data_IF_283779524837
#
_entry.id   IF_283779524837
#
_cell.length_a   1.000
_cell.length_b   1.000
_cell.length_c   1.000
_cell.angle_alpha   90.00
_cell.angle_beta   90.00
_cell.angle_gamma   90.00
#
_symmetry.space_group_name_H-M   'P 1'
#
loop_
_entity.id
_entity.type
_entity.pdbx_description
1 polymer ?
#
# COMPACT_ATOMS: atom_id res chain seq x y z
N UNK A 1 15.52 27.65 0.82
CA UNK A 1 16.63 27.00 1.78
C UNK A 1 15.44 26.36 2.33
N UNK A 2 15.90 24.41 2.40
CA UNK A 2 15.22 23.43 3.01
C UNK A 2 15.97 22.43 3.29
N UNK A 3 16.94 22.92 4.17
CA UNK A 3 18.11 22.06 5.03
C UNK A 3 17.32 21.41 6.13
N UNK A 4 17.29 20.04 6.22
CA UNK A 4 16.56 19.20 7.51
C UNK A 4 15.93 18.16 7.28
N UNK A 5 16.35 17.00 7.19
CA UNK A 5 15.73 15.56 7.36
C UNK A 5 15.32 14.71 6.01
N UNK A 6 15.77 14.89 5.21
CA UNK A 6 15.47 13.99 4.19
C UNK A 6 16.92 13.70 3.72
N UNK A 7 17.34 12.27 4.25
CA UNK A 7 18.04 11.42 3.87
C UNK A 7 17.99 10.74 2.77
N UNK A 8 18.18 11.74 1.42
CA UNK A 8 18.65 10.75 -0.11
C UNK A 8 20.23 10.80 -0.71
N UNK A 9 20.23 9.82 -1.24
CA UNK A 9 21.34 9.31 -1.52
C UNK A 9 21.36 8.86 -3.05
N UNK A 10 22.86 9.16 -3.19
CA UNK A 10 22.18 9.51 -5.10
C UNK A 10 23.40 8.50 -5.16
N UNK A 11 23.19 7.64 -6.36
CA UNK A 11 24.42 6.48 -7.15
C UNK A 11 24.43 6.24 -8.27
N UNK A 12 25.32 6.52 -9.06
CA UNK A 12 25.60 7.06 -10.68
C UNK A 12 26.63 5.47 -10.84
N UNK A 13 26.29 5.13 -12.30
CA UNK A 13 26.82 3.65 -12.86
C UNK A 13 28.61 4.57 -12.97
N UNK A 14 29.38 3.50 -13.09
CA UNK A 14 30.72 3.56 -13.34
C UNK A 14 31.21 4.74 -14.79
N UNK A 15 30.06 4.34 -15.53
CA UNK A 15 30.79 4.58 -17.16
C UNK A 15 30.05 5.81 -17.78
N UNK A 16 29.49 6.95 -16.99
CA UNK A 16 28.38 7.64 -17.55
C UNK A 16 29.74 8.66 -18.62
N UNK A 17 30.00 8.76 -19.69
CA UNK A 17 30.85 9.59 -20.31
C UNK A 17 29.73 10.25 -20.93
N UNK A 18 28.95 10.68 -21.21
CA UNK A 18 28.05 11.94 -22.17
C UNK A 18 27.85 12.98 -21.55
N UNK A 19 28.14 13.81 -21.05
CA UNK A 19 28.06 14.73 -19.78
C UNK A 19 26.33 15.87 -20.78
N UNK A 20 26.33 15.12 -22.56
CA UNK A 20 24.99 16.14 -22.88
C UNK A 20 23.60 15.66 -22.89
N UNK A 21 23.57 14.71 -22.38
CA UNK A 21 22.21 14.11 -22.57
C UNK A 21 21.33 14.36 -20.96
N UNK A 22 20.31 14.38 -20.78
CA UNK A 22 19.26 14.20 -19.60
C UNK A 22 19.43 13.11 -19.09
N UNK A 23 19.62 12.47 -17.74
CA UNK A 23 19.69 11.10 -17.56
C UNK A 23 18.70 10.43 -17.40
N UNK A 24 18.75 9.21 -17.53
CA UNK A 24 17.51 8.48 -16.90
C UNK A 24 17.87 8.23 -15.34
N UNK A 25 17.01 8.17 -14.43
CA UNK A 25 17.05 8.02 -12.94
C UNK A 25 15.79 7.24 -12.70
N UNK A 26 15.91 6.18 -11.95
CA UNK A 26 15.42 5.48 -10.72
C UNK A 26 15.12 6.27 -9.47
N UNK A 27 14.13 6.23 -9.45
CA UNK A 27 13.58 6.70 -7.39
C UNK A 27 13.49 5.13 -7.13
N UNK A 28 14.39 4.94 -6.06
CA UNK A 28 14.33 3.67 -5.66
C UNK A 28 13.60 4.08 -3.71
N UNK A 29 12.43 3.82 -3.87
CA UNK A 29 11.76 3.42 -2.26
C UNK A 29 12.36 2.23 -1.18
N UNK A 30 13.09 2.54 -0.08
CA UNK A 30 13.45 0.97 0.53
C UNK A 30 12.27 0.52 1.26
N UNK A 31 12.29 -0.62 1.82
CA UNK A 31 11.44 -1.58 2.21
C UNK A 31 10.61 -0.75 3.45
N UNK A 32 11.27 0.31 4.20
CA UNK A 32 10.69 0.57 5.38
C UNK A 32 10.64 -0.47 6.53
N UNK A 33 10.49 0.18 7.86
CA UNK A 33 10.48 -0.64 9.14
C UNK A 33 10.20 -2.10 9.26
N UNK A 34 8.98 -2.19 8.42
CA UNK A 34 8.31 -3.65 8.53
C UNK A 34 9.33 -4.41 7.57
N UNK A 35 9.17 -5.62 8.28
CA UNK A 35 9.96 -6.55 7.52
C UNK A 35 11.63 -6.40 7.36
N UNK A 36 12.31 -5.67 7.65
CA UNK A 36 13.76 -5.30 8.19
C UNK A 36 14.71 -6.41 8.11
N UNK A 37 14.53 -7.74 8.93
CA UNK A 37 14.61 -8.86 9.13
C UNK A 37 14.99 -9.69 8.01
N UNK A 38 13.93 -9.86 6.70
CA UNK A 38 14.14 -10.24 5.50
C UNK A 38 15.41 -9.78 4.55
N UNK A 39 15.62 -10.44 4.43
CA UNK A 39 17.00 -9.73 3.16
C UNK A 39 16.39 -9.38 1.79
N UNK A 40 16.60 -7.93 1.72
CA UNK A 40 15.99 -6.82 1.55
C UNK A 40 17.42 -7.14 0.30
N UNK A 41 16.55 -7.16 -1.20
CA UNK A 41 17.31 -6.83 -2.68
C UNK A 41 18.87 -8.06 -2.33
N UNK A 42 18.87 -9.17 -2.58
CA UNK A 42 19.95 -10.21 -2.64
C UNK A 42 20.81 -9.86 -3.43
N UNK A 43 21.49 -8.71 -3.87
CA UNK A 43 22.61 -8.62 -4.70
C UNK A 43 23.55 -9.49 -3.97
N UNK A 44 24.12 -10.52 -4.90
CA UNK A 44 25.32 -10.98 -4.56
C UNK A 44 26.59 -10.65 -5.22
N UNK A 45 26.66 -9.59 -4.15
CA UNK A 45 28.62 -9.38 -4.22
C UNK A 45 28.45 -8.24 -3.03
N UNK A 46 29.67 -7.90 -2.53
CA UNK A 46 29.33 -6.56 -1.65
C UNK A 46 29.49 -5.37 -1.59
N UNK A 47 28.41 -5.20 -2.47
CA UNK A 47 27.92 -3.87 -2.87
C UNK A 47 26.38 -3.47 -2.35
N UNK A 48 26.24 -2.71 -2.40
CA UNK A 48 24.55 -1.90 -1.87
C UNK A 48 23.86 -1.96 -2.85
N UNK A 49 22.33 -2.15 -2.41
CA UNK A 49 21.54 -2.29 -3.26
C UNK A 49 21.64 -1.45 -4.34
N UNK A 50 21.76 0.10 -4.07
CA UNK A 50 21.86 1.12 -5.42
C UNK A 50 22.82 0.90 -6.00
N UNK A 51 23.89 0.13 -5.66
CA UNK A 51 25.07 0.11 -6.99
C UNK A 51 24.61 -0.81 -7.84
N UNK A 52 23.95 -2.31 -7.38
CA UNK A 52 23.54 -3.13 -8.00
C UNK A 52 22.33 -2.53 -9.28
N UNK A 53 21.53 -1.87 -8.75
CA UNK A 53 20.50 -1.48 -9.24
C UNK A 53 21.50 -0.36 -10.11
N UNK A 54 21.81 0.43 -9.94
CA UNK A 54 22.50 1.69 -10.98
C UNK A 54 23.26 0.69 -12.04
N UNK A 55 24.30 -0.11 -11.20
CA UNK A 55 24.62 -0.91 -12.57
C UNK A 55 23.90 -1.90 -13.14
N UNK A 56 23.18 -2.49 -13.54
CA UNK A 56 22.18 -3.30 -13.67
C UNK A 56 21.64 -2.25 -15.00
N UNK A 57 20.98 -1.27 -14.37
CA UNK A 57 19.65 -0.56 -15.12
C UNK A 57 20.49 0.92 -16.26
N UNK A 58 21.92 1.07 -15.82
CA UNK A 58 23.18 1.89 -16.31
C UNK A 58 22.12 3.64 -15.81
N UNK A 59 21.52 3.59 -15.14
CA UNK A 59 20.68 4.62 -14.44
C UNK A 59 21.24 5.05 -13.44
N UNK A 60 21.20 6.67 -13.43
CA UNK A 60 21.25 7.57 -12.03
C UNK A 60 20.28 7.02 -10.80
N UNK A 61 20.78 6.34 -9.83
CA UNK A 61 19.65 6.24 -8.39
C UNK A 61 19.74 6.76 -7.57
N UNK A 62 18.42 7.46 -7.25
CA UNK A 62 18.25 8.06 -6.21
C UNK A 62 17.60 7.38 -4.84
N UNK A 63 17.88 7.39 -4.09
CA UNK A 63 16.94 6.87 -2.85
C UNK A 63 16.59 8.09 -1.76
N UNK A 64 15.00 7.41 -1.66
CA UNK A 64 14.41 8.16 -0.67
C UNK A 64 14.57 7.51 0.51
N UNK A 65 15.51 8.12 1.56
CA UNK A 65 15.02 7.25 3.11
C UNK A 65 13.97 8.33 3.63
N UNK A 66 12.70 7.60 3.52
CA UNK A 66 11.29 8.15 4.21
C UNK A 66 11.54 8.26 5.37
N UNK A 67 11.17 8.88 6.62
CA UNK A 67 10.71 8.80 7.79
C UNK A 67 9.59 8.12 8.35
N UNK A 68 9.56 6.91 8.82
CA UNK A 68 8.71 5.75 9.51
C UNK A 68 8.97 5.25 9.97
N UNK A 69 8.27 5.04 11.21
CA UNK A 69 8.50 4.16 12.48
C UNK A 69 10.34 4.76 13.10
N UNK A 70 10.41 3.99 14.32
CA UNK A 70 11.51 4.36 14.53
C UNK A 70 12.74 4.79 14.09
N UNK A 71 13.21 5.94 14.22
CA UNK A 71 14.55 6.31 13.50
C UNK A 71 15.39 6.80 14.30
N UNK A 72 16.19 5.98 14.87
CA UNK A 72 17.64 6.47 15.24
C UNK A 72 18.13 7.63 15.09
N UNK A 73 18.67 8.83 15.92
CA UNK A 73 19.42 9.64 15.62
C UNK A 73 21.16 9.18 15.37
N UNK A 74 21.60 9.43 14.24
CA UNK A 74 22.54 8.81 13.79
C UNK A 74 24.05 9.65 15.01
N UNK A 75 24.37 8.64 15.41
CA UNK A 75 25.79 9.41 16.45
C UNK A 75 26.52 10.10 15.65
N UNK A 76 26.14 11.80 16.26
CA UNK A 76 27.36 12.47 15.69
C UNK A 76 28.36 12.04 16.06
N UNK A 77 29.93 11.98 15.51
CA UNK A 77 31.01 12.24 15.85
C UNK A 77 31.41 12.83 16.95
N UNK A 78 32.14 12.08 17.81
CA UNK A 78 32.10 12.97 19.09
C UNK A 78 33.34 14.30 18.87
N UNK A 79 32.92 15.13 18.97
CA UNK A 79 34.30 16.37 19.39
C UNK A 79 34.04 17.01 20.56
N UNK A 80 34.60 16.52 21.86
CA UNK A 80 34.83 17.13 22.94
C UNK A 80 33.42 17.98 23.35
N UNK A 81 32.80 17.56 24.08
CA UNK A 81 32.86 18.42 25.30
C UNK A 81 32.17 17.58 26.33
N UNK A 82 33.42 17.63 27.80
CA UNK A 82 33.18 17.34 29.29
C UNK A 82 32.27 18.08 30.11
N UNK A 83 31.11 17.70 30.54
CA UNK A 83 30.43 18.13 32.25
C UNK A 83 29.17 18.76 31.33
N UNK A 84 28.20 17.75 31.52
CA UNK A 84 26.81 18.39 32.61
C UNK A 84 26.01 16.88 32.29
N UNK A 85 26.60 16.57 33.41
CA UNK A 85 25.09 14.94 34.11
C UNK A 85 23.80 15.13 33.98
N UNK A 86 23.36 15.06 32.87
CA UNK A 86 21.56 15.31 32.88
C UNK A 86 20.90 13.96 32.20
N UNK A 87 20.47 13.03 32.97
CA UNK A 87 19.76 11.94 32.15
C UNK A 87 18.40 12.14 31.18
N UNK A 88 18.95 12.96 30.22
CA UNK A 88 17.96 12.25 29.09
C UNK A 88 17.79 10.92 28.39
N UNK A 89 17.31 10.34 28.19
CA UNK A 89 17.17 8.90 27.85
C UNK A 89 16.90 9.54 25.75
N UNK A 90 17.71 9.02 25.02
CA UNK A 90 17.83 9.65 23.89
C UNK A 90 16.47 9.42 23.10
N UNK A 91 15.64 10.41 23.00
CA UNK A 91 14.34 10.08 22.20
C UNK A 91 14.36 9.63 20.88
N UNK A 92 13.98 8.46 20.84
CA UNK A 92 14.05 7.28 20.03
C UNK A 92 12.78 8.19 18.80
N UNK A 93 12.73 9.40 17.95
CA UNK A 93 11.83 9.83 17.15
C UNK A 93 10.87 8.55 16.26
N UNK A 94 9.60 9.19 16.36
CA UNK A 94 8.90 7.95 15.92
C UNK A 94 7.86 8.37 14.57
N UNK A 95 7.89 7.91 13.52
CA UNK A 95 7.39 8.43 12.60
C UNK A 95 6.19 7.99 12.06
N UNK A 96 5.05 8.33 11.86
CA UNK A 96 3.63 7.75 11.46
C UNK A 96 2.68 8.18 9.62
N UNK A 97 2.63 7.41 9.25
CA UNK A 97 1.89 8.17 8.35
C UNK A 97 1.19 9.55 8.38
N UNK A 98 0.93 10.42 8.18
CA UNK A 98 1.50 10.99 6.60
C UNK A 98 2.73 11.05 5.83
N UNK A 99 3.48 11.41 7.06
CA UNK A 99 5.26 11.87 6.89
C UNK A 99 5.81 10.85 5.70
N UNK A 100 5.79 9.68 5.66
CA UNK A 100 6.74 9.00 4.63
C UNK A 100 5.56 9.08 3.14
N UNK A 101 4.64 9.40 3.28
CA UNK A 101 4.46 10.14 1.59
C UNK A 101 4.86 11.74 1.28
N UNK A 102 4.84 12.39 2.25
CA UNK A 102 5.18 13.85 2.18
C UNK A 102 7.02 14.03 1.72
N UNK A 103 7.78 12.52 2.33
CA UNK A 103 8.97 12.93 2.40
C UNK A 103 9.24 11.93 1.13
N UNK A 104 8.34 11.17 0.57
CA UNK A 104 8.59 10.90 -0.82
C UNK A 104 8.36 11.72 -2.18
N UNK A 105 7.07 12.78 -1.90
CA UNK A 105 6.78 13.33 -2.73
C UNK A 105 8.05 14.55 -2.55
N UNK A 106 8.14 15.20 -1.25
CA UNK A 106 9.31 16.19 -1.52
C UNK A 106 10.44 15.49 -2.19
N UNK A 107 11.14 14.47 -2.34
CA UNK A 107 12.43 13.67 -2.83
C UNK A 107 11.96 13.59 -4.28
N UNK A 108 10.54 13.53 -4.55
CA UNK A 108 10.24 13.17 -5.69
C UNK A 108 10.60 14.42 -6.48
N UNK A 109 9.97 15.42 -6.12
CA UNK A 109 10.00 16.88 -6.22
C UNK A 109 11.50 17.50 -6.94
N UNK A 110 12.20 16.96 -5.83
CA UNK A 110 13.79 17.62 -6.15
C UNK A 110 14.65 16.53 -7.28
N UNK A 111 13.85 15.30 -7.44
CA UNK A 111 14.70 14.78 -8.76
C UNK A 111 14.33 15.56 -10.16
N UNK A 112 12.81 16.14 -9.78
CA UNK A 112 12.13 16.46 -11.35
C UNK A 112 12.95 18.14 -11.25
N UNK A 113 13.26 18.44 -10.33
CA UNK A 113 13.74 19.84 -10.64
C UNK A 113 14.83 20.31 -10.47
N UNK A 114 15.86 19.45 -9.74
CA UNK A 114 17.47 19.08 -9.86
C UNK A 114 18.35 18.34 -11.21
N UNK A 115 17.75 17.06 -10.91
CA UNK A 115 18.17 16.40 -12.46
C UNK A 115 17.60 16.26 -13.74
N UNK A 116 16.16 16.70 -13.70
CA UNK A 116 15.80 16.91 -14.95
C UNK A 116 15.74 15.36 -16.13
N UNK A 117 15.31 14.38 -15.38
CA UNK A 117 15.50 12.95 -15.95
C UNK A 117 14.55 13.21 -17.24
N UNK A 118 15.55 12.39 -18.07
CA UNK A 118 14.79 12.00 -19.33
C UNK A 118 13.79 10.86 -19.33
N UNK A 119 14.00 10.35 -18.26
CA UNK A 119 13.04 9.38 -18.14
C UNK A 119 13.21 8.76 -16.68
N UNK A 120 11.85 9.04 -16.20
CA UNK A 120 11.77 8.80 -14.76
C UNK A 120 10.83 7.37 -14.15
N UNK A 121 11.80 6.18 -13.69
CA UNK A 121 11.13 5.13 -13.39
C UNK A 121 11.17 5.09 -11.39
N UNK A 122 10.37 4.13 -10.75
CA UNK A 122 10.23 4.37 -9.48
C UNK A 122 10.42 2.34 -9.37
N UNK A 123 11.39 1.86 -8.24
CA UNK A 123 11.59 0.74 -7.85
C UNK A 123 11.08 1.17 -6.18
N UNK A 124 10.08 0.16 -5.56
CA UNK A 124 9.75 0.48 -4.41
C UNK A 124 9.36 -1.09 -4.22
N UNK A 125 9.67 -1.23 -2.83
CA UNK A 125 9.55 -2.57 -1.76
C UNK A 125 8.97 -2.49 -0.56
N UNK A 126 7.89 -3.43 -0.11
CA UNK A 126 6.89 -3.37 0.81
C UNK A 126 6.36 -1.73 1.00
N UNK A 127 6.54 -0.90 2.20
CA UNK A 127 6.10 -0.09 2.21
C UNK A 127 6.37 0.98 1.15
N UNK A 128 7.73 1.39 0.65
CA UNK A 128 8.53 1.73 -0.40
C UNK A 128 7.68 1.27 -1.83
N UNK A 129 7.31 0.20 -2.17
CA UNK A 129 6.25 -0.65 -2.94
C UNK A 129 4.75 0.21 -2.74
N UNK A 130 4.33 0.09 -1.40
CA UNK A 130 3.03 0.97 -1.89
C UNK A 130 3.07 2.81 -1.90
N UNK A 131 3.86 3.19 -1.90
CA UNK A 131 4.78 4.56 -1.81
C UNK A 131 4.91 4.44 -3.30
N UNK A 132 5.41 4.00 -4.06
CA UNK A 132 5.92 3.63 -5.91
C UNK A 132 4.51 3.70 -6.71
N UNK A 133 3.92 2.31 -6.17
CA UNK A 133 2.03 2.57 -6.44
C UNK A 133 1.63 3.91 -6.37
N UNK A 134 1.82 4.51 -4.93
CA UNK A 134 1.22 5.74 -4.98
C UNK A 134 1.44 7.25 -5.91
N UNK A 135 2.54 7.15 -6.19
CA UNK A 135 3.12 7.87 -7.22
C UNK A 135 3.00 7.05 -8.97
N UNK A 136 2.63 5.69 -9.29
CA UNK A 136 1.99 5.64 -10.19
C UNK A 136 0.27 5.87 -10.66
N UNK A 137 -0.18 6.34 -9.82
CA UNK A 137 -1.58 6.84 -9.53
C UNK A 137 -1.73 8.18 -9.63
N UNK A 138 -0.82 8.98 -8.97
CA UNK A 138 -0.67 10.44 -8.77
C UNK A 138 -0.33 11.23 -9.88
N UNK A 139 1.25 10.42 -10.37
CA UNK A 139 2.17 11.25 -10.69
C UNK A 139 2.20 10.68 -12.51
N UNK A 140 1.02 9.85 -12.55
CA UNK A 140 1.24 9.15 -14.15
C UNK A 140 1.96 9.49 -15.02
N UNK A 141 1.85 11.14 -15.76
CA UNK A 141 2.65 11.66 -16.64
C UNK A 141 4.43 11.65 -16.69
N UNK A 142 4.61 11.59 -15.13
CA UNK A 142 5.88 12.22 -14.82
C UNK A 142 6.87 10.81 -14.72
N UNK A 143 6.14 9.75 -14.03
CA UNK A 143 6.93 8.03 -13.85
C UNK A 143 6.35 7.36 -15.61
N UNK A 144 7.92 7.12 -15.77
CA UNK A 144 7.37 5.89 -17.19
C UNK A 144 7.71 4.71 -16.93
N UNK A 145 7.66 4.19 -15.15
CA UNK A 145 7.84 2.62 -15.62
C UNK A 145 8.24 2.74 -13.74
N UNK A 146 7.25 1.89 -13.01
CA UNK A 146 6.93 1.56 -11.60
C UNK A 146 7.14 0.19 -11.22
N UNK A 147 8.19 -0.29 -10.86
CA UNK A 147 8.37 -1.89 -10.17
C UNK A 147 8.35 -1.60 -8.71
N UNK A 148 7.43 -2.50 -8.34
CA UNK A 148 6.85 -2.83 -6.93
C UNK A 148 6.97 -4.28 -6.48
N UNK A 149 8.08 -4.49 -5.43
CA UNK A 149 8.12 -5.95 -4.77
C UNK A 149 7.53 -5.77 -3.62
N UNK A 150 6.57 -6.92 -3.21
CA UNK A 150 5.79 -7.00 -2.47
C UNK A 150 4.83 -6.19 -1.87
N UNK A 151 4.47 -5.07 -2.74
CA UNK A 151 3.80 -4.07 -2.20
C UNK A 151 2.57 -4.43 -1.06
N UNK A 152 2.86 -3.46 0.11
CA UNK A 152 1.29 -3.20 0.83
C UNK A 152 0.68 -2.36 0.14
N UNK A 153 -0.73 -2.64 -0.50
CA UNK A 153 -1.69 -2.11 -1.42
C UNK A 153 -3.15 -1.74 -0.66
N UNK A 154 -3.28 -2.26 0.67
CA UNK A 154 -4.60 -2.26 1.28
C UNK A 154 -4.40 -1.96 2.52
N UNK A 155 -4.30 -1.69 3.39
CA UNK A 155 -4.48 -1.44 4.85
C UNK A 155 -5.72 -1.80 5.74
N UNK A 156 -7.08 -1.51 4.49
CA UNK A 156 -8.00 -1.52 5.14
C UNK A 156 -8.63 -3.20 4.96
N UNK A 157 -8.42 -3.79 3.51
CA UNK A 157 -8.01 -5.16 3.41
C UNK A 157 -7.51 -6.20 4.67
N UNK A 158 -7.23 -5.99 5.59
CA UNK A 158 -6.27 -7.20 6.58
C UNK A 158 -7.00 -7.59 7.20
N UNK A 159 -8.37 -7.05 7.98
CA UNK A 159 -9.20 -7.86 8.65
C UNK A 159 -10.30 -9.37 7.62
N UNK A 160 -10.15 -9.23 6.52
CA UNK A 160 -10.53 -10.26 5.23
C UNK A 160 -9.85 -11.30 5.63
N UNK A 161 -8.38 -11.23 6.00
CA UNK A 161 -7.35 -12.39 6.37
C UNK A 161 -7.46 -13.10 7.94
N UNK A 162 -8.32 -12.02 8.53
CA UNK A 162 -9.24 -12.90 9.93
C UNK A 162 -10.15 -13.48 10.12
N UNK A 163 -10.17 -14.62 11.05
CA UNK A 163 -11.43 -15.22 11.73
C UNK A 163 -12.36 -14.62 12.23
N UNK A 164 -13.96 -14.31 12.95
CA UNK A 164 -14.74 -13.57 14.07
C UNK A 164 -14.77 -14.33 14.89
N UNK A 165 -14.93 -13.84 15.76
CA UNK A 165 -14.84 -14.41 17.59
C UNK A 165 -16.56 -14.82 17.40
N UNK A 166 -16.81 -15.81 17.31
CA UNK A 166 -18.52 -16.11 17.31
C UNK A 166 -19.54 -15.93 18.49
N UNK A 167 -18.06 -15.65 19.75
CA UNK A 167 -19.17 -14.88 20.64
C UNK A 167 -20.32 -13.82 21.14
N UNK A 168 -20.54 -13.28 19.54
CA UNK A 168 -21.51 -12.49 19.54
C UNK A 168 -22.15 -12.70 18.55
N UNK A 169 -23.06 -13.95 18.78
CA UNK A 169 -24.14 -14.54 17.82
C UNK A 169 -24.62 -15.54 19.09
N UNK A 170 -25.29 -15.13 20.04
CA UNK A 170 -26.17 -15.50 20.30
C UNK A 170 -27.19 -16.23 19.31
N UNK A 171 -28.14 -17.52 19.37
CA UNK A 171 -28.63 -17.87 18.71
C UNK A 171 -29.90 -17.78 18.51
N UNK A 172 -30.10 -17.38 17.26
CA UNK A 172 -31.43 -17.67 16.79
C UNK A 172 -31.74 -18.74 16.34
N UNK A 173 -32.92 -19.03 17.44
CA UNK A 173 -33.60 -20.39 17.70
C UNK A 173 -33.61 -21.60 16.38
N UNK A 174 -33.77 -22.74 16.40
CA UNK A 174 -33.80 -23.72 14.95
C UNK A 174 -35.14 -23.18 15.00
N UNK A 175 -35.77 -22.56 14.38
CA UNK A 175 -37.07 -23.10 13.17
C UNK A 175 -37.20 -24.29 12.23
N UNK A 176 -37.53 -25.28 12.89
CA UNK A 176 -37.94 -26.31 11.75
C UNK A 176 -38.66 -25.54 10.58
N UNK A 177 -38.39 -26.06 9.23
CA UNK A 177 -39.03 -25.74 8.17
C UNK A 177 -38.03 -26.16 7.29
N UNK A 178 -38.11 -26.67 6.21
CA UNK A 178 -37.57 -27.28 4.67
C UNK A 178 -36.61 -27.45 4.41
N UNK A 179 -36.32 -28.24 3.89
CA UNK A 179 -34.89 -29.07 3.49
C UNK A 179 -34.92 -28.52 1.54
N UNK A 180 -33.94 -27.85 1.61
CA UNK A 180 -33.56 -27.83 0.50
C UNK A 180 -32.01 -27.70 0.17
N UNK A 181 -31.07 -28.42 -0.56
CA UNK A 181 -30.30 -29.02 -0.30
C UNK A 181 -29.32 -27.42 -0.63
N UNK A 182 -28.67 -27.54 0.55
CA UNK A 182 -27.48 -26.81 0.84
C UNK A 182 -25.78 -27.98 0.58
N UNK A 183 -25.79 -27.03 -0.76
CA UNK A 183 -24.38 -27.61 -1.15
C UNK A 183 -23.71 -27.20 -0.16
N UNK A 184 -22.54 -28.58 0.10
CA UNK A 184 -21.41 -28.23 1.51
C UNK A 184 -20.32 -27.21 0.59
N UNK A 185 -21.07 -25.83 1.53
CA UNK A 185 -19.53 -25.15 1.44
C UNK A 185 -18.11 -25.91 1.61
N UNK A 186 -17.43 -26.41 0.57
CA UNK A 186 -15.97 -27.10 1.13
C UNK A 186 -15.56 -25.99 2.06
N UNK A 187 -14.81 -26.33 3.66
CA UNK A 187 -14.68 -25.32 4.77
C UNK A 187 -13.42 -25.28 3.89
N UNK A 188 -12.89 -24.53 3.68
CA UNK A 188 -11.27 -24.28 3.46
C UNK A 188 -10.83 -23.91 5.10
N UNK A 189 -9.89 -24.69 5.11
CA UNK A 189 -9.10 -24.37 6.21
C UNK A 189 -8.34 -23.27 6.47
N UNK A 190 -8.89 -22.73 7.21
CA UNK A 190 -7.78 -21.20 7.14
C UNK A 190 -6.24 -21.36 7.21
N UNK A 191 -5.96 -21.18 6.06
CA UNK A 191 -4.55 -21.23 5.84
C UNK A 191 -3.73 -20.19 6.66
N UNK A 192 -2.19 -20.57 7.38
CA UNK A 192 -1.46 -19.81 8.42
C UNK A 192 -1.22 -18.87 7.03
N UNK A 193 -1.09 -17.35 7.02
CA UNK A 193 -0.20 -16.57 6.64
C UNK A 193 0.67 -15.81 7.39
N UNK A 194 2.18 -16.16 7.10
CA UNK A 194 3.32 -15.74 7.60
C UNK A 194 3.19 -14.25 7.97
N UNK A 195 2.40 -13.36 7.23
CA UNK A 195 2.86 -11.60 6.70
C UNK A 195 1.69 -10.90 7.32
N UNK A 196 0.39 -12.11 8.18
CA UNK A 196 -0.26 -11.18 8.38
C UNK A 196 -0.28 -10.34 9.55
N UNK A 197 0.14 -11.36 11.08
CA UNK A 197 0.40 -10.51 12.28
C UNK A 197 1.30 -9.51 12.33
N UNK A 198 2.76 -9.56 11.43
CA UNK A 198 3.45 -8.41 11.26
C UNK A 198 2.49 -7.27 10.82
N UNK A 199 2.02 -7.37 9.59
CA UNK A 199 0.55 -6.19 9.10
C UNK A 199 0.05 -5.77 9.82
N UNK A 200 -0.89 -6.64 10.27
CA UNK A 200 -2.00 -6.28 11.43
C UNK A 200 -1.04 -5.00 12.88
N UNK A 201 -0.08 -5.75 13.38
CA UNK A 201 1.26 -4.78 14.38
C UNK A 201 1.23 -3.77 13.71
N UNK A 202 1.86 -4.02 12.40
CA UNK A 202 2.19 -2.46 11.57
C UNK A 202 1.17 -1.71 11.29
N UNK A 203 0.24 -1.87 11.45
CA UNK A 203 -1.18 -0.92 10.95
C UNK A 203 -1.58 -0.12 12.17
N UNK A 204 -1.63 -0.85 13.29
CA UNK A 204 -1.69 0.17 14.54
C UNK A 204 -0.42 1.09 14.83
N UNK A 205 0.66 0.28 14.68
CA UNK A 205 1.94 1.40 14.70
C UNK A 205 2.31 2.54 13.99
N UNK A 206 1.68 2.27 12.64
CA UNK A 206 2.26 3.33 11.68
C UNK A 206 1.18 4.30 11.47
N UNK A 207 -0.11 4.30 11.75
CA UNK A 207 -1.04 5.43 11.82
C UNK A 207 -1.49 6.32 13.40
N UNK A 208 -1.77 7.12 13.31
CA UNK A 208 -2.36 7.54 14.35
C UNK A 208 -3.60 7.51 14.65
N UNK A 209 -4.83 7.37 14.03
CA UNK A 209 -6.32 6.33 13.87
C UNK A 209 -6.46 5.96 13.06
N UNK A 210 -7.66 4.95 13.09
CA UNK A 210 -8.26 3.70 12.26
C UNK A 210 -8.74 4.42 11.15
N UNK A 211 -8.92 5.67 11.14
CA UNK A 211 -8.88 6.63 10.30
C UNK A 211 -8.28 6.75 9.06
N UNK A 212 -6.82 6.86 9.48
CA UNK A 212 -5.54 7.02 8.51
C UNK A 212 -4.97 5.75 7.73
N UNK A 213 -5.26 4.65 7.93
CA UNK A 213 -5.26 3.89 6.56
C UNK A 213 -6.10 3.62 5.70
N UNK A 214 -7.30 4.68 5.78
CA UNK A 214 -8.38 4.35 4.99
C UNK A 214 -7.91 5.93 3.91
N UNK A 215 -6.48 6.95 4.19
CA UNK A 215 -5.80 7.12 3.01
C UNK A 215 -5.77 6.16 2.30
N UNK A 216 -6.23 6.82 0.86
CA UNK A 216 -5.74 6.43 -0.36
C UNK A 216 -3.91 6.70 -0.69
N UNK A 217 -3.26 7.44 -0.23
CA UNK A 217 -1.54 7.80 -0.40
C UNK A 217 -1.44 6.66 0.06
N UNK A 218 -1.59 5.86 1.64
CA UNK A 218 -0.92 4.87 2.44
C UNK A 218 -1.39 3.53 2.01
N UNK A 219 -3.03 3.80 1.20
CA UNK A 219 -3.14 2.24 0.64
C UNK A 219 -4.01 2.59 -0.99
N UNK A 220 -3.16 2.52 -2.28
CA UNK A 220 -2.98 2.24 -3.03
C UNK A 220 -3.93 2.13 -3.59
N UNK A 221 -5.04 1.12 -3.26
CA UNK A 221 -5.84 0.31 -3.56
C UNK A 221 -6.97 1.29 -3.88
N UNK A 222 -7.06 1.83 -2.69
CA UNK A 222 -8.63 2.68 -2.60
C UNK A 222 -8.49 4.12 -3.80
N UNK A 223 -7.31 4.69 -4.40
CA UNK A 223 -7.51 5.13 -5.68
C UNK A 223 -8.47 4.65 -6.63
N UNK A 224 -8.97 3.43 -6.70
CA UNK A 224 -9.10 2.20 -7.84
C UNK A 224 -10.57 1.23 -7.57
N UNK A 225 -10.85 1.49 -5.70
CA UNK A 225 -12.08 1.40 -5.38
C UNK A 225 -12.59 1.39 -4.22
N UNK A 226 -13.79 1.53 -3.61
CA UNK A 226 -14.22 1.61 -2.27
C UNK A 226 -13.71 0.80 -0.96
N UNK A 227 -13.31 1.01 0.09
CA UNK A 227 -12.60 0.10 0.95
C UNK A 227 -13.96 -1.29 1.78
N UNK A 228 -14.88 -0.93 0.81
CA UNK A 228 -16.38 -1.87 1.42
C UNK A 228 -16.72 -2.06 2.65
N UNK A 229 -16.22 -1.27 3.35
CA UNK A 229 -16.23 -1.52 4.97
C UNK A 229 -16.62 -0.16 5.45
N UNK A 230 -17.09 0.51 6.84
CA UNK A 230 -16.86 1.56 7.44
C UNK A 230 -16.07 1.92 7.95
N UNK A 231 -15.77 3.02 8.32
CA UNK A 231 -14.27 3.66 9.10
C UNK A 231 -14.36 3.44 10.46
N UNK A 232 -13.28 2.71 10.76
CA UNK A 232 -14.03 2.08 12.53
C UNK A 232 -13.34 2.87 13.34
N UNK A 233 -14.38 3.14 14.56
CA UNK A 233 -14.36 4.44 15.40
C UNK A 233 -12.98 3.75 16.25
N UNK A 234 -12.07 2.70 16.33
CA UNK A 234 -10.80 2.78 16.82
C UNK A 234 -10.37 1.55 16.19
N UNK A 235 -9.03 1.36 16.58
CA UNK A 235 -7.84 0.17 16.18
C UNK A 235 -8.92 -1.01 16.24
N UNK A 236 -8.93 -2.14 15.43
CA UNK A 236 -9.78 -3.64 15.71
C UNK A 236 -8.68 -3.98 16.28
N UNK A 237 -9.16 -5.11 17.15
CA UNK A 237 -8.29 -5.61 18.18
C UNK A 237 -8.26 -7.18 17.52
N UNK A 238 -6.63 -7.83 18.15
CA UNK A 238 -6.79 -9.32 17.17
C UNK A 238 -6.50 -10.27 18.56
N UNK A 239 -6.64 -11.13 18.61
CA UNK A 239 -6.11 -12.45 19.09
C UNK A 239 -5.02 -13.03 18.10
N UNK A 240 -3.72 -13.11 18.66
CA UNK A 240 -2.81 -13.74 17.51
C UNK A 240 -1.88 -14.75 19.00
N UNK A 241 -0.91 -15.28 18.37
CA UNK A 241 -0.18 -16.62 19.16
C UNK A 241 -0.29 -17.82 18.44
N UNK A 242 0.20 -18.63 19.44
CA UNK A 242 -0.13 -20.25 19.23
C UNK A 242 -1.10 -20.88 19.01
N UNK A 243 -2.17 -20.21 19.99
CA UNK A 243 -3.84 -20.88 20.30
C UNK A 243 -4.20 -19.89 19.06
N UNK A 244 -4.26 -19.15 18.29
CA UNK A 244 -4.71 -19.02 17.33
C UNK A 244 -4.27 -18.61 15.97
N UNK A 245 -3.90 -19.98 14.96
CA UNK A 245 -3.08 -20.04 14.00
C UNK A 245 -3.56 -19.21 12.84
N UNK A 246 -4.60 -19.18 12.88
CA UNK A 246 -5.08 -17.50 11.64
C UNK A 246 -5.71 -16.01 12.66
N UNK A 247 -5.07 -15.05 13.28
CA UNK A 247 -5.50 -14.30 13.29
C UNK A 247 -7.30 -14.04 13.85
N UNK A 248 -8.04 -13.57 15.19
CA UNK A 248 -9.11 -14.03 15.36
C UNK A 248 -9.78 -12.50 15.60
N UNK A 249 -10.31 -11.79 14.95
CA UNK A 249 -10.84 -10.35 15.27
C UNK A 249 -12.35 -10.72 16.65
N UNK A 250 -11.47 -9.57 17.35
CA UNK A 250 -12.48 -9.54 18.43
C UNK A 250 -14.03 -8.68 17.95
N UNK A 251 -14.78 -9.41 18.88
CA UNK A 251 -16.33 -8.94 19.03
C UNK A 251 -16.13 -7.16 19.67
N UNK A 252 -16.74 -6.19 19.26
CA UNK A 252 -16.55 -5.02 20.44
C UNK A 252 -18.19 -4.92 21.45
N UNK A 253 -17.49 -5.69 22.89
CA UNK A 253 -18.58 -5.52 23.35
C UNK A 253 -18.98 -4.01 23.88
N UNK A 254 -20.60 -3.81 24.47
CA UNK A 254 -21.26 -2.68 24.79
C UNK A 254 -19.85 -2.14 25.88
N UNK A 255 -19.49 -2.40 26.50
CA UNK A 255 -18.35 -2.17 27.61
C UNK A 255 -17.77 -1.64 27.17
N UNK A 256 -16.75 -1.56 26.40
CA UNK A 256 -15.71 -0.56 25.77
C UNK A 256 -16.15 0.43 24.92
N UNK A 257 -17.38 0.71 25.37
CA UNK A 257 -17.80 2.30 24.48
C UNK A 257 -18.11 3.27 25.79
N UNK A 258 -18.02 2.98 26.69
CA UNK A 258 -18.10 3.86 28.00
C UNK A 258 -17.16 4.79 28.58
N UNK A 259 -15.66 4.19 28.32
CA UNK A 259 -14.45 4.62 28.52
C UNK A 259 -13.93 6.01 27.91
N UNK A 260 -14.46 6.51 27.14
CA UNK A 260 -13.71 7.79 26.43
C UNK A 260 -14.37 9.31 26.98
N UNK A 261 -13.85 9.19 28.23
CA UNK A 261 -14.34 11.19 28.47
C UNK A 261 -14.33 12.09 27.62
N UNK A 262 -15.60 12.38 27.26
CA UNK A 262 -15.16 13.78 26.25
C UNK A 262 -14.90 14.72 27.90
N UNK A 263 -14.04 15.62 27.93
CA UNK A 263 -13.91 16.82 28.20
C UNK A 263 -14.53 17.57 27.44
N UNK A 264 -15.67 17.79 27.20
CA UNK A 264 -16.56 19.38 27.17
C UNK A 264 -16.21 20.39 28.17
N UNK A 265 -15.27 21.17 27.96
CA UNK A 265 -15.01 22.64 28.68
C UNK A 265 -15.97 23.29 28.25
N UNK A 266 -17.10 23.57 29.46
CA UNK A 266 -18.45 24.41 29.35
C UNK A 266 -17.37 25.42 29.27
N UNK A 267 -17.67 26.99 28.69
CA UNK A 267 -17.86 28.29 28.62
C UNK A 267 -18.90 28.99 27.76
N UNK A 268 -20.05 29.29 27.88
CA UNK A 268 -20.29 31.17 27.92
C UNK A 268 -20.84 31.22 26.29
N UNK A 269 -21.98 31.96 25.65
CA UNK A 269 -23.23 31.88 26.27
C UNK A 269 -23.86 32.23 25.08
N UNK A 270 -25.57 32.07 24.92
CA UNK A 270 -26.91 32.35 24.27
C UNK A 270 -26.60 33.46 23.55
N UNK A 271 -27.54 33.28 22.18
CA UNK A 271 -28.27 34.17 21.40
C UNK A 271 -29.13 33.62 20.44
N UNK A 272 -30.38 33.70 20.73
CA UNK A 272 -31.37 34.37 19.51
C UNK A 272 -32.04 33.42 18.23
N UNK A 273 -32.90 32.87 18.73
CA UNK A 273 -34.67 32.72 17.82
C UNK A 273 -34.32 32.29 16.67
N UNK A 274 -34.88 30.95 15.70
CA UNK A 274 -35.79 30.94 15.21
C UNK A 274 -36.15 29.43 14.59
N UNK A 275 -37.69 29.26 15.40
CA UNK A 275 -38.26 27.88 14.29
C UNK A 275 -39.00 27.70 13.23
N UNK A 276 -38.65 27.00 12.08
CA UNK A 276 -39.73 27.03 11.46
C UNK A 276 -39.64 25.37 11.28
N UNK A 277 -40.39 24.45 11.84
CA UNK A 277 -40.99 23.23 11.91
C UNK A 277 -41.08 22.74 10.54
N UNK A 278 -40.61 21.90 9.41
CA UNK A 278 -41.53 21.25 8.63
C UNK A 278 -41.26 20.14 9.09
N UNK A 279 -41.77 18.81 9.32
CA UNK A 279 -41.94 17.76 9.56
C UNK A 279 -41.76 16.76 8.42
N UNK A 280 -41.14 15.82 8.33
CA UNK A 280 -40.99 14.44 7.57
C UNK A 280 -40.53 13.35 8.38
N UNK A 281 -40.82 12.77 8.48
CA UNK A 281 -40.98 11.24 9.35
C UNK A 281 -40.00 10.75 9.33
N UNK A 282 -39.83 10.22 10.46
CA UNK A 282 -38.54 9.95 11.17
C UNK A 282 -37.76 8.14 10.24
N UNK A 283 -37.04 8.07 9.66
CA UNK A 283 -36.05 7.03 9.85
C UNK A 283 -35.17 7.20 10.60
N UNK A 284 -35.50 6.58 11.25
CA UNK A 284 -34.52 6.65 12.86
C UNK A 284 -33.21 5.63 12.55
N UNK A 285 -32.18 6.73 12.35
CA UNK A 285 -30.61 6.19 12.26
C UNK A 285 -30.79 5.10 13.04
N UNK A 286 -31.09 3.53 12.42
CA UNK A 286 -30.47 1.98 13.72
C UNK A 286 -29.14 2.19 14.18
N UNK A 287 -28.71 2.77 14.89
CA UNK A 287 -27.71 2.76 15.95
C UNK A 287 -26.88 1.47 15.83
N UNK A 288 -26.55 0.85 14.91
CA UNK A 288 -26.25 -0.60 14.84
C UNK A 288 -24.88 -0.37 16.12
N UNK A 289 -25.63 -0.65 17.69
CA UNK A 289 -25.36 -1.10 18.71
C UNK A 289 -24.62 -1.74 18.84
N UNK A 290 -24.82 -2.81 18.18
CA UNK A 290 -23.26 -4.32 17.86
C UNK A 290 -22.48 -3.56 16.37
N UNK A 291 -21.64 -3.81 17.40
CA UNK A 291 -20.36 -3.41 16.47
C UNK A 291 -19.47 -3.98 15.74
N UNK A 292 -20.71 -4.70 14.51
CA UNK A 292 -20.56 -5.62 13.65
C UNK A 292 -20.20 -4.44 12.64
N UNK A 293 -19.27 -4.96 12.04
CA UNK A 293 -18.60 -4.14 10.54
C UNK A 293 -19.28 -4.58 9.63
N UNK A 294 -20.14 -3.36 9.70
CA UNK A 294 -20.87 -3.37 8.15
C UNK A 294 -20.39 -3.66 6.59
N UNK A 295 -20.42 -4.94 6.20
CA UNK A 295 -19.57 -5.28 4.92
C UNK A 295 -20.63 -4.55 3.73
N UNK A 296 -19.95 -3.71 3.00
CA UNK A 296 -20.36 -3.75 1.89
C UNK A 296 -19.40 -4.00 0.42
N UNK A 297 -20.64 -3.84 -0.53
CA UNK A 297 -19.79 -4.30 -1.57
C UNK A 297 -18.26 -3.68 -2.20
N UNK A 298 -17.38 -3.97 -2.58
CA UNK A 298 -16.11 -2.75 -3.38
C UNK A 298 -16.58 -2.58 -4.08
N UNK A 299 -16.81 -1.39 -4.93
CA UNK A 299 -16.92 -0.68 -5.79
C UNK A 299 -15.85 -0.32 -6.13
N UNK A 300 -16.05 -0.44 -7.72
CA UNK A 300 -14.62 -0.23 -8.93
C UNK A 300 -14.86 1.78 -9.18
N UNK A 301 -13.60 2.56 -8.94
CA UNK A 301 -13.76 3.38 -9.22
C UNK A 301 -13.04 4.08 -10.58
N UNK A 302 -13.45 4.60 -11.55
CA UNK A 302 -12.68 5.01 -12.81
C UNK A 302 -11.61 5.78 -12.68
N UNK A 303 -10.01 5.51 -13.07
CA UNK A 303 -9.11 6.30 -13.26
C UNK A 303 -8.90 6.48 -14.65
N UNK A 304 -7.84 7.70 -14.95
CA UNK A 304 -8.25 8.73 -14.12
C UNK A 304 -9.58 9.18 -13.78
N UNK A 305 -10.18 9.86 -12.36
CA UNK A 305 -11.02 10.49 -11.91
C UNK A 305 -11.80 11.30 -13.04
N UNK A 306 -13.41 11.50 -13.25
CA UNK A 306 -13.82 12.21 -14.41
C UNK A 306 -14.06 13.94 -13.62
N UNK A 307 -12.98 14.91 -15.09
CA UNK A 307 -12.59 15.79 -14.72
C UNK A 307 -11.52 16.39 -14.40
N UNK A 308 -9.89 15.15 -13.75
CA UNK A 308 -9.40 15.24 -13.86
C UNK A 308 -8.31 14.41 -15.14
N UNK A 309 -8.92 14.29 -15.98
CA UNK A 309 -8.52 13.87 -17.27
C UNK A 309 -7.41 14.56 -17.58
N UNK A 310 -6.74 16.01 -17.09
CA UNK A 310 -6.07 17.20 -17.81
C UNK A 310 -6.21 17.48 -18.60
N UNK A 311 -7.69 17.66 -19.16
CA UNK A 311 -8.40 18.75 -20.08
C UNK A 311 -8.95 17.80 -21.33
N UNK A 312 -9.05 16.68 -21.26
CA UNK A 312 -9.53 15.72 -22.78
C UNK A 312 -10.82 15.48 -22.27
N UNK A 313 -11.45 16.43 -21.61
CA UNK A 313 -12.76 16.31 -21.45
C UNK A 313 -13.29 17.86 -21.24
N UNK A 314 -13.07 18.34 -22.45
CA UNK A 314 -14.34 19.31 -22.58
C UNK A 314 -14.95 19.13 -24.24
N UNK A 315 -16.09 19.23 -24.16
CA UNK A 315 -16.87 19.70 -25.44
C UNK A 315 -17.12 18.76 -26.96
N UNK A 316 -17.95 17.94 -27.12
CA UNK A 316 -18.71 17.71 -28.26
C UNK A 316 -17.12 17.07 -29.56
N UNK A 317 -16.36 16.34 -29.72
CA UNK A 317 -15.81 15.45 -30.98
C UNK A 317 -15.82 14.14 -30.84
N UNK A 318 -16.29 13.72 -31.95
CA UNK A 318 -16.47 12.15 -32.27
C UNK A 318 -15.28 11.51 -32.33
N UNK A 319 -14.39 11.96 -32.47
CA UNK A 319 -12.84 11.62 -32.44
C UNK A 319 -11.98 11.50 -31.16
N UNK A 320 -12.27 11.23 -30.49
CA UNK A 320 -11.99 11.81 -29.26
C UNK A 320 -11.53 10.47 -28.36
N UNK A 321 -12.36 9.15 -29.45
CA UNK A 321 -12.19 7.88 -28.33
C UNK A 321 -9.93 7.91 -28.12
N UNK A 322 -9.40 8.20 -28.89
CA UNK A 322 -8.05 7.97 -29.39
C UNK A 322 -7.75 9.13 -28.48
N UNK A 323 -7.95 10.46 -27.69
CA UNK A 323 -7.06 11.10 -27.11
C UNK A 323 -7.14 10.51 -25.84
N UNK A 324 -7.78 9.99 -25.50
CA UNK A 324 -7.79 9.09 -23.76
C UNK A 324 -6.78 8.12 -23.88
N UNK A 325 -6.36 8.05 -24.66
CA UNK A 325 -5.40 6.34 -25.18
C UNK A 325 -4.24 7.27 -24.49
N UNK A 326 -4.08 8.77 -24.97
CA UNK A 326 -2.65 9.26 -24.04
C UNK A 326 -2.83 9.41 -22.69
N UNK A 327 -3.68 9.05 -22.05
CA UNK A 327 -3.37 8.90 -20.61
C UNK A 327 -2.87 7.75 -19.97
N UNK A 328 -1.85 7.21 -19.96
CA UNK A 328 -1.78 5.78 -20.39
C UNK A 328 -0.50 5.66 -18.69
N UNK A 329 -1.54 5.17 -17.89
CA UNK A 329 -0.29 4.61 -16.70
C UNK A 329 0.73 4.43 -17.12
N UNK A 330 1.96 4.65 -16.35
CA UNK A 330 3.28 4.05 -16.24
C UNK A 330 3.06 2.09 -16.87
N UNK A 331 4.25 2.15 -17.14
CA UNK A 331 4.45 0.05 -17.38
C UNK A 331 4.87 0.35 -15.63
N UNK A 332 3.92 -0.73 -15.42
CA UNK A 332 3.66 -1.13 -14.07
C UNK A 332 3.75 -2.64 -13.66
N UNK A 333 4.90 -3.25 -12.82
CA UNK A 333 4.63 -4.46 -12.62
C UNK A 333 5.16 -4.32 -11.52
N UNK A 334 4.07 -5.28 -10.83
CA UNK A 334 3.70 -6.15 -9.45
C UNK A 334 5.39 -7.41 -9.21
N UNK A 335 5.96 -7.44 -8.21
CA UNK A 335 6.51 -8.61 -8.03
C UNK A 335 6.26 -8.75 -6.81
N UNK A 336 5.92 -10.53 -6.54
CA UNK A 336 5.54 -11.28 -5.46
C UNK A 336 7.39 -12.53 -5.23
N UNK A 337 7.29 -12.67 -4.20
CA UNK A 337 8.07 -13.99 -3.91
C UNK A 337 7.77 -14.90 -4.36
N UNK A 338 8.55 -15.56 -5.31
CA UNK A 338 8.50 -17.53 -5.48
C UNK A 338 8.62 -18.25 -4.13
N UNK A 339 7.50 -18.73 -3.59
CA UNK A 339 7.90 -20.08 -2.45
C UNK A 339 8.35 -21.06 -3.31
N UNK A 340 9.63 -21.28 -3.70
CA UNK A 340 10.05 -22.39 -3.66
C UNK A 340 9.97 -23.11 -2.62
N UNK A 341 8.65 -24.28 -2.48
CA UNK A 341 9.12 -25.16 -1.33
C UNK A 341 10.76 -26.06 -1.80
N UNK A 342 11.07 -26.14 -0.75
CA UNK A 342 12.12 -27.16 -0.32
C UNK A 342 11.44 -28.49 -0.20
N UNK A 343 10.31 -28.88 -0.31
CA UNK A 343 9.92 -30.18 0.37
C UNK A 343 9.01 -30.90 -0.71
N UNK A 344 9.00 -30.67 -2.59
CA UNK A 344 7.70 -31.43 -2.91
C UNK A 344 9.58 -31.88 -4.36
N UNK A 345 10.01 -32.46 -4.01
CA UNK A 345 10.73 -33.55 -5.03
C UNK A 345 9.55 -33.92 -5.57
N UNK A 346 9.20 -34.54 -6.93
CA UNK A 346 8.77 -35.02 -7.85
C UNK A 346 7.21 -34.31 -7.84
N UNK A 347 6.87 -33.41 -8.95
CA UNK A 347 6.34 -34.09 -10.41
C UNK A 347 6.48 -32.80 -11.46
N UNK A 348 7.60 -33.12 -12.91
CA UNK A 348 7.63 -32.76 -14.01
C UNK A 348 6.49 -32.85 -14.68
N UNK A 349 5.40 -32.15 -14.39
CA UNK A 349 4.15 -32.03 -15.39
C UNK A 349 4.18 -30.11 -15.86
N UNK A 350 4.83 -29.76 -17.15
CA UNK A 350 4.17 -28.63 -17.59
C UNK A 350 3.08 -28.68 -17.93
N UNK A 351 2.44 -27.66 -17.16
CA UNK A 351 0.88 -27.07 -17.02
C UNK A 351 0.88 -26.19 -15.95
N UNK A 352 -0.06 -24.96 -16.78
CA UNK A 352 -0.84 -23.73 -16.13
C UNK A 352 -1.49 -24.31 -15.04
N UNK A 353 -1.09 -25.01 -14.19
CA UNK A 353 -1.88 -25.74 -13.17
C UNK A 353 -2.24 -25.07 -12.14
N UNK A 354 -3.63 -24.41 -11.83
CA UNK A 354 -4.59 -23.77 -9.85
C UNK A 354 -3.50 -24.51 -9.08
N UNK A 355 -2.39 -23.78 -8.70
CA UNK A 355 -2.45 -24.12 -7.08
C UNK A 355 -3.25 -23.66 -6.31
N UNK A 356 -3.21 -24.77 -5.59
CA UNK A 356 -4.40 -24.27 -4.30
C UNK A 356 -4.20 -22.86 -3.48
N UNK A 357 -4.81 -22.09 -3.35
CA UNK A 357 -4.67 -20.96 -2.87
C UNK A 357 -4.89 -20.62 -1.33
N UNK A 358 -4.09 -21.53 -0.58
CA UNK A 358 -3.68 -21.62 0.43
C UNK A 358 -2.88 -21.31 1.12
N UNK A 359 -1.59 -21.26 0.14
CA UNK A 359 -0.16 -20.71 1.18
C UNK A 359 -0.09 -19.14 0.64
N UNK A 360 -0.49 -18.57 -0.23
CA UNK A 360 -0.33 -17.23 -0.62
C UNK A 360 0.20 -16.10 0.28
N UNK A 361 1.07 -15.62 0.55
CA UNK A 361 1.18 -14.04 1.47
C UNK A 361 0.04 -13.15 1.54
N UNK A 362 -0.51 -12.26 2.69
CA UNK A 362 -0.81 -11.19 2.30
C UNK A 362 -0.58 -10.55 1.59
N UNK A 363 0.45 -10.16 1.17
CA UNK A 363 1.28 -9.06 0.08
C UNK A 363 1.32 -9.70 -1.21
N UNK A 364 1.65 -10.84 -1.25
CA UNK A 364 0.96 -11.34 -2.43
C UNK A 364 -0.49 -11.73 -3.34
N UNK A 365 -1.18 -11.50 -2.04
CA UNK A 365 -2.91 -11.69 -2.62
C UNK A 365 -3.16 -10.52 -2.83
N UNK A 366 -2.62 -9.53 -2.30
CA UNK A 366 -3.07 -7.60 -2.56
C UNK A 366 -2.15 -7.19 -3.67
N UNK A 367 -1.44 -7.89 -4.45
CA UNK A 367 -0.22 -7.38 -5.18
C UNK A 367 -1.41 -8.09 -6.85
N UNK A 368 -1.88 -9.45 -6.48
CA UNK A 368 -2.66 -9.83 -7.54
C UNK A 368 -4.33 -9.16 -7.84
N UNK A 369 -4.45 -8.81 -6.68
CA UNK A 369 -5.79 -7.44 -6.23
C UNK A 369 -5.23 -6.23 -6.91
N UNK A 370 -4.24 -5.78 -6.80
CA UNK A 370 -4.16 -4.42 -7.56
C UNK A 370 -3.83 -4.70 -9.02
N UNK A 371 -2.99 -5.38 -9.97
CA UNK A 371 -2.90 -5.65 -10.75
C UNK A 371 -4.33 -5.79 -11.40
N UNK A 372 -5.39 -6.69 -10.96
CA UNK A 372 -6.64 -7.11 -11.63
C UNK A 372 -7.31 -5.67 -11.49
N UNK A 373 -7.17 -4.85 -10.51
CA UNK A 373 -8.36 -3.65 -10.01
C UNK A 373 -7.67 -2.53 -11.23
N UNK A 374 -6.22 -2.18 -11.19
CA UNK A 374 -5.41 -1.27 -12.17
C UNK A 374 -6.22 -1.80 -13.63
N UNK A 375 -5.97 -3.23 -13.77
CA UNK A 375 -6.52 -3.38 -15.21
C UNK A 375 -7.84 -2.77 -15.68
N UNK A 376 -8.78 -3.11 -14.42
CA UNK A 376 -10.31 -2.94 -14.58
C UNK A 376 -10.53 -1.36 -14.24
N UNK A 377 -9.70 -1.02 -13.35
CA UNK A 377 -10.14 0.61 -13.13
C UNK A 377 -9.42 1.60 -14.15
N UNK A 378 -8.64 1.44 -14.82
CA UNK A 378 -7.51 2.29 -15.92
C UNK A 378 -8.12 2.10 -17.16
N UNK A 379 -7.99 1.15 -17.44
CA UNK A 379 -8.36 0.55 -18.86
C UNK A 379 -9.54 -0.57 -18.84
N UNK A 380 -10.60 0.49 -20.03
CA UNK A 380 -12.00 -0.62 -20.66
C UNK A 380 -11.96 -0.51 -21.41
N UNK A 381 -13.00 -1.40 -22.21
CA UNK A 381 -13.81 -1.13 -23.40
C UNK A 381 -12.89 -2.12 -24.29
N UNK A 382 -12.44 -1.19 -25.10
CA UNK A 382 -11.01 -1.28 -26.36
C UNK A 382 -9.73 -1.34 -25.89
N UNK A 383 -9.68 -0.10 -24.68
CA UNK A 383 -8.29 -0.40 -24.36
C UNK A 383 -7.67 -1.45 -23.21
N UNK A 384 -8.78 -2.61 -22.90
CA UNK A 384 -8.49 -4.01 -22.12
C UNK A 384 -6.86 -4.59 -22.22
N UNK A 385 -6.77 -4.57 -23.72
CA UNK A 385 -5.57 -5.40 -24.32
C UNK A 385 -4.38 -4.38 -23.91
N UNK A 386 -4.51 -3.24 -23.77
CA UNK A 386 -3.17 -2.36 -23.37
C UNK A 386 -3.01 -2.41 -22.00
N UNK A 387 -4.15 -2.49 -20.90
CA UNK A 387 -4.28 -2.92 -19.89
C UNK A 387 -3.47 -4.30 -19.08
N UNK A 388 -3.27 -5.21 -19.83
CA UNK A 388 -3.02 -6.23 -20.05
C UNK A 388 -0.78 -6.66 -19.75
N UNK A 389 -0.84 -5.62 -21.29
CA UNK A 389 0.33 -5.67 -21.24
C UNK A 389 1.53 -4.58 -20.30
N UNK A 390 0.52 -3.06 -20.18
CA UNK A 390 1.23 -2.20 -19.21
C UNK A 390 1.14 -2.55 -17.82
N UNK A 391 0.33 -3.30 -17.19
CA UNK A 391 -0.08 -3.41 -15.57
C UNK A 391 0.13 -5.36 -15.71
N UNK A 392 1.29 -5.54 -15.20
CA UNK A 392 1.66 -7.25 -14.71
C UNK A 392 1.75 -7.10 -13.72
N UNK A 393 2.05 -9.18 -13.59
CA UNK A 393 2.56 -9.26 -12.28
C UNK A 393 3.43 -10.51 -12.70
N UNK A 394 4.76 -10.37 -12.03
CA UNK A 394 5.97 -11.81 -11.98
C UNK A 394 6.08 -12.02 -10.56
N UNK A 395 6.83 -13.20 -10.76
CA UNK A 395 7.47 -13.84 -9.71
C UNK A 395 8.68 -13.22 -9.47
N UNK A 396 9.56 -13.26 -8.10
CA UNK A 396 10.41 -12.57 -7.83
C UNK A 396 11.31 -13.91 -7.53
N UNK A 397 12.37 -14.61 -8.24
CA UNK A 397 13.31 -15.62 -7.66
C UNK A 397 14.74 -14.76 -7.48
N UNK A 398 15.10 -13.90 -7.79
CA UNK A 398 16.00 -13.22 -7.85
C UNK A 398 16.71 -12.01 -6.81
N UNK A 399 15.86 -11.81 -5.56
CA UNK A 399 15.57 -10.84 -4.63
C UNK A 399 15.84 -9.87 -5.28
N UNK A 400 15.57 -9.09 -6.35
CA UNK A 400 14.56 -7.78 -7.26
C UNK A 400 15.74 -7.79 -8.31
N UNK A 401 16.81 -8.71 -8.48
CA UNK A 401 17.26 -8.35 -9.72
C UNK A 401 16.48 -8.30 -11.00
N UNK A 402 15.31 -9.38 -10.74
CA UNK A 402 14.62 -9.52 -12.37
C UNK A 402 13.59 -8.15 -12.08
N UNK A 403 13.34 -7.10 -11.60
CA UNK A 403 12.76 -6.15 -11.19
C UNK A 403 13.95 -5.04 -11.81
N UNK A 404 14.73 -4.93 -11.57
CA UNK A 404 16.01 -4.00 -12.26
C UNK A 404 16.12 -4.40 -13.81
N UNK A 405 16.13 -5.43 -14.04
CA UNK A 405 16.40 -5.87 -15.55
C UNK A 405 14.94 -5.44 -16.40
N UNK A 406 14.07 -6.06 -15.72
CA UNK A 406 12.72 -5.82 -16.26
C UNK A 406 12.40 -3.98 -16.44
N UNK A 407 13.24 -3.24 -15.52
CA UNK A 407 13.00 -1.62 -15.71
C UNK A 407 14.20 -1.42 -16.63
N UNK A 408 15.49 -1.88 -16.64
CA UNK A 408 16.16 -1.78 -18.30
C UNK A 408 15.52 -1.71 -19.54
N UNK A 409 15.16 -3.45 -19.30
CA UNK A 409 14.11 -3.18 -20.34
C UNK A 409 13.19 -2.04 -21.24
N UNK A 410 12.52 -1.83 -20.43
CA UNK A 410 10.94 -0.83 -20.12
C UNK A 410 11.67 0.45 -20.87
N UNK A 411 12.99 1.02 -19.85
CA UNK A 411 13.75 2.23 -20.71
C UNK A 411 14.12 2.21 -21.95
N UNK A 412 14.54 0.66 -22.65
CA UNK A 412 15.42 0.66 -24.02
C UNK A 412 14.34 0.50 -25.12
N UNK A 413 13.22 0.06 -24.42
CA UNK A 413 12.15 0.01 -25.52
C UNK A 413 11.27 -0.01 -26.48
N UNK A 414 11.20 2.20 -26.02
CA UNK A 414 10.84 2.80 -26.60
C UNK A 414 11.39 4.11 -26.88
#
# INVERSE_FOLDING_TARGET
MLTGLYLSSVTQPKDNTSQTQRPNVILYLPPGPLFSQYPSLAYTQNLTPQHGLASTTLSTVVTVNYRLGSVGKEEKPEEHQEEAIQHETPSVEYFKYPTPIHDTLAGFDWILQTLQPAHLSVLGTHTGGSLALMLALTEAQTVRAVAALEPICDWTGLDEYCTISADGSQSSSPSNGSATTKKKAKRVQPSVRPDLVPLLEARERYFHTAERYFDAFASPLLFLRSAGKDVPKAFPRYLTGPEYPVPVLRSRSMDDIGGMDIHISDDEPEDGSISTSASDPETDPVENSKGTVVRRRKALSRWPPYGLDYGLSGANSPYRAIGRLEMTLPWVRLFVRDETPESSQHNHSNGAGNRKPGNQTVLARQAEEMVNVMRRACFWGREKGYGERKVTLARDSAGGKDAAMWLRDVVETD
#
